data_IF_426648458938
#
_entry.id   IF_426648458938
#
_cell.length_a   1.000
_cell.length_b   1.000
_cell.length_c   1.000
_cell.angle_alpha   90.00
_cell.angle_beta   90.00
_cell.angle_gamma   90.00
#
_symmetry.space_group_name_H-M   'P 1'
#
loop_
_entity.id
_entity.type
_entity.pdbx_description
1 polymer ?
#
# COMPACT_ATOMS: atom_id res chain seq x y z
N UNK A 1 4.41 15.40 -3.64
CA UNK A 1 5.18 14.39 -4.04
C UNK A 1 4.07 13.11 -4.31
N UNK A 2 4.39 12.79 -3.16
CA UNK A 2 3.98 10.90 -2.69
C UNK A 2 2.69 10.82 -3.60
N UNK A 3 1.40 11.51 -2.98
CA UNK A 3 -0.15 10.89 -3.74
C UNK A 3 0.00 11.11 -4.89
N UNK A 4 0.58 12.86 -5.98
CA UNK A 4 0.41 12.14 -7.31
C UNK A 4 1.37 11.14 -7.74
N UNK A 5 2.63 10.75 -7.39
CA UNK A 5 3.14 9.50 -7.94
C UNK A 5 2.63 7.89 -7.63
N UNK A 6 1.84 7.64 -6.38
CA UNK A 6 0.90 6.81 -5.77
C UNK A 6 0.11 6.59 -7.19
N UNK A 7 -0.96 8.07 -7.60
CA UNK A 7 -2.13 7.76 -8.31
C UNK A 7 -1.85 7.53 -9.53
N UNK A 8 -0.91 7.96 -10.23
CA UNK A 8 -0.08 8.21 -11.20
C UNK A 8 0.66 6.52 -11.48
N UNK A 9 0.89 6.01 -10.95
CA UNK A 9 1.96 4.91 -10.56
C UNK A 9 0.84 3.41 -10.90
N UNK A 10 -0.29 3.74 -9.71
CA UNK A 10 -1.53 3.24 -9.68
C UNK A 10 -2.48 3.07 -10.97
N UNK A 11 -2.99 4.32 -11.46
CA UNK A 11 -3.34 4.50 -12.76
C UNK A 11 -2.82 3.36 -14.04
N UNK A 12 -1.18 3.54 -13.76
CA UNK A 12 -0.02 2.53 -14.97
C UNK A 12 -0.22 1.30 -14.55
N UNK A 13 -0.10 0.97 -13.55
CA UNK A 13 -0.42 -0.67 -13.15
C UNK A 13 -1.96 -0.94 -13.63
N UNK A 14 -3.14 -0.41 -12.92
CA UNK A 14 -3.90 -0.85 -13.70
C UNK A 14 -4.17 -1.07 -14.85
N UNK A 15 -4.19 -0.08 -16.01
CA UNK A 15 -4.28 0.19 -17.17
C UNK A 15 -3.06 -0.70 -18.31
N UNK A 16 -2.17 -1.72 -17.10
CA UNK A 16 -1.01 -2.90 -17.80
C UNK A 16 -2.23 -3.64 -18.25
N UNK A 17 -1.86 -4.74 -19.26
CA UNK A 17 -2.65 -5.73 -19.64
C UNK A 17 -4.29 -5.51 -19.31
N UNK A 18 -4.49 -4.26 -19.48
CA UNK A 18 -6.29 -4.45 -18.92
C UNK A 18 -7.28 -5.12 -19.82
N UNK A 19 -6.71 -4.85 -21.11
CA UNK A 19 -7.65 -6.18 -21.99
C UNK A 19 -7.56 -7.23 -21.49
N UNK A 20 -6.41 -8.09 -21.10
CA UNK A 20 -6.50 -9.18 -21.06
C UNK A 20 -7.04 -9.55 -19.42
N UNK A 21 -6.76 -8.86 -18.72
CA UNK A 21 -7.37 -8.89 -17.06
C UNK A 21 -8.77 -9.02 -17.23
N UNK A 22 -9.59 -7.98 -18.23
CA UNK A 22 -10.99 -8.17 -18.37
C UNK A 22 -11.45 -9.29 -19.06
N UNK A 23 -10.81 -10.19 -19.89
CA UNK A 23 -11.14 -10.91 -20.28
C UNK A 23 -11.11 -11.99 -19.33
N UNK A 24 -10.30 -12.42 -18.35
CA UNK A 24 -9.83 -13.13 -17.41
C UNK A 24 -10.81 -13.17 -16.33
N UNK A 25 -11.86 -11.54 -16.26
CA UNK A 25 -12.34 -11.51 -15.04
C UNK A 25 -11.98 -11.21 -13.80
N UNK A 26 -10.86 -10.63 -14.02
CA UNK A 26 -9.68 -9.89 -13.14
C UNK A 26 -9.57 -8.47 -12.43
N UNK A 27 -10.34 -8.09 -14.06
CA UNK A 27 -10.60 -6.43 -13.62
C UNK A 27 -11.82 -6.17 -13.00
N UNK A 28 -11.22 -5.00 -11.69
CA UNK A 28 -12.24 -4.22 -10.84
C UNK A 28 -13.29 -3.79 -11.48
N UNK A 29 -13.41 -3.48 -12.91
CA UNK A 29 -14.37 -2.61 -13.65
C UNK A 29 -14.40 -3.03 -14.75
N UNK A 30 -15.15 -2.16 -15.60
CA UNK A 30 -14.94 -2.62 -16.99
C UNK A 30 -14.66 -1.96 -17.95
N UNK A 31 -14.20 -0.22 -17.04
CA UNK A 31 -13.64 0.79 -17.58
C UNK A 31 -11.94 1.36 -16.45
N UNK A 32 -11.76 0.55 -15.82
CA UNK A 32 -10.77 0.48 -15.00
C UNK A 32 -10.45 1.84 -14.08
N UNK A 33 -12.00 2.37 -13.44
CA UNK A 33 -12.01 3.11 -12.46
C UNK A 33 -12.16 2.41 -11.66
N UNK A 34 -11.54 3.17 -10.36
CA UNK A 34 -11.62 2.04 -9.16
C UNK A 34 -12.95 3.23 -8.39
N UNK A 35 -13.65 2.32 -7.64
CA UNK A 35 -15.08 2.44 -7.03
C UNK A 35 -14.61 3.45 -5.83
N UNK A 36 -15.68 4.06 -5.43
CA UNK A 36 -15.42 5.18 -4.14
C UNK A 36 -15.27 4.68 -3.08
N UNK A 37 -15.59 3.13 -2.58
CA UNK A 37 -15.29 2.70 -1.34
C UNK A 37 -13.67 2.25 -1.75
N UNK A 38 -12.96 1.62 -2.64
CA UNK A 38 -11.58 1.66 -2.66
C UNK A 38 -10.88 3.34 -2.73
N UNK A 39 -11.75 4.45 -3.05
CA UNK A 39 -11.00 5.36 -2.52
C UNK A 39 -11.03 5.88 -1.24
N UNK A 40 -11.91 5.38 -1.06
CA UNK A 40 -12.10 6.10 0.71
C UNK A 40 -11.23 5.11 1.40
N UNK A 41 -11.26 3.89 1.23
CA UNK A 41 -10.78 2.90 2.18
C UNK A 41 -9.54 2.92 2.29
N UNK A 42 -8.64 3.46 0.71
CA UNK A 42 -7.14 3.43 0.54
C UNK A 42 -6.77 5.23 0.63
N UNK A 43 -7.85 6.15 0.78
CA UNK A 43 -7.14 7.37 1.02
C UNK A 43 -7.68 7.90 2.16
N UNK A 44 -8.29 7.30 2.93
CA UNK A 44 -9.51 7.70 4.04
C UNK A 44 -8.96 8.17 5.73
N UNK A 45 -7.42 7.22 6.03
CA UNK A 45 -6.64 6.99 6.50
C UNK A 45 -5.40 7.82 6.68
N UNK A 46 -4.72 8.09 5.22
CA UNK A 46 -3.57 9.18 4.94
C UNK A 46 -4.14 10.52 4.73
N UNK A 47 -5.59 10.74 4.47
CA UNK A 47 -6.24 11.86 4.75
C UNK A 47 -6.40 12.19 5.89
N UNK A 48 -7.01 11.77 6.93
CA UNK A 48 -6.66 11.94 8.51
C UNK A 48 -4.95 12.23 8.61
N UNK A 49 -4.39 11.85 7.97
CA UNK A 49 -2.92 11.85 8.95
C UNK A 49 -2.38 12.74 8.70
N UNK A 50 -2.71 13.30 6.95
CA UNK A 50 -2.78 14.80 6.06
C UNK A 50 -3.39 15.89 6.93
N UNK A 51 -4.43 15.78 7.27
CA UNK A 51 -5.29 17.10 8.15
C UNK A 51 -4.77 16.99 10.22
N UNK A 52 -4.16 16.02 10.16
CA UNK A 52 -3.47 16.02 12.05
C UNK A 52 -2.37 16.80 11.98
N UNK A 53 -1.57 16.50 11.04
CA UNK A 53 -0.15 16.95 10.64
C UNK A 53 -0.30 18.39 10.40
N UNK A 54 -1.48 19.10 9.60
CA UNK A 54 -1.39 20.62 9.40
C UNK A 54 -1.77 21.08 10.61
N UNK A 55 -3.04 20.23 11.20
CA UNK A 55 -3.73 20.93 12.71
C UNK A 55 -2.49 21.15 13.66
N UNK A 56 -1.48 19.90 14.13
CA UNK A 56 -0.65 19.97 14.89
C UNK A 56 0.64 20.75 14.81
N UNK A 57 0.77 20.92 13.41
CA UNK A 57 2.23 21.37 12.97
C UNK A 57 3.36 20.29 12.57
N UNK A 58 2.61 19.03 12.93
CA UNK A 58 3.87 17.69 13.23
C UNK A 58 3.94 17.48 11.88
N UNK A 59 4.78 18.26 11.06
CA UNK A 59 4.76 18.27 9.18
C UNK A 59 5.90 16.47 9.22
N UNK A 60 6.93 16.88 10.16
CA UNK A 60 8.11 15.94 9.80
C UNK A 60 6.88 14.40 10.16
N UNK A 61 6.64 13.94 11.93
CA UNK A 61 6.26 13.25 11.86
C UNK A 61 5.07 12.39 11.21
N UNK A 62 4.04 13.41 10.37
CA UNK A 62 3.01 13.10 9.96
C UNK A 62 3.43 12.72 8.82
N UNK A 63 4.29 13.55 7.79
CA UNK A 63 4.65 12.75 6.38
C UNK A 63 5.32 11.40 6.59
N UNK A 64 5.89 10.88 7.12
CA UNK A 64 6.48 9.67 7.52
C UNK A 64 5.27 8.55 7.65
N UNK A 65 4.50 8.87 8.57
CA UNK A 65 2.95 8.10 8.72
C UNK A 65 1.76 8.05 7.88
N UNK A 66 2.13 8.92 7.21
CA UNK A 66 1.39 9.33 5.72
C UNK A 66 1.71 8.53 4.46
N UNK A 67 3.58 8.40 4.50
CA UNK A 67 4.18 7.79 3.66
C UNK A 67 3.66 6.30 3.78
N UNK A 68 3.83 5.81 5.14
CA UNK A 68 4.02 4.68 5.40
C UNK A 68 2.85 4.02 4.93
N UNK A 69 1.37 4.90 5.29
CA UNK A 69 -0.01 4.41 4.68
C UNK A 69 -0.50 4.70 3.53
N UNK A 70 0.41 5.58 2.80
CA UNK A 70 0.10 5.51 0.86
C UNK A 70 1.18 4.21 0.64
N UNK A 71 2.08 3.92 1.62
CA UNK A 71 3.06 2.89 0.70
C UNK A 71 2.19 1.35 1.10
N UNK A 72 1.52 1.44 2.38
CA UNK A 72 0.40 0.07 2.30
C UNK A 72 -0.35 -0.10 0.97
N UNK A 73 -1.29 0.87 0.68
CA UNK A 73 -2.05 1.11 -0.03
C UNK A 73 -1.23 1.04 -1.79
N UNK A 74 -0.63 1.19 -1.94
CA UNK A 74 0.38 1.08 -3.22
C UNK A 74 0.97 -0.03 -3.33
N UNK A 75 1.30 -1.04 -2.48
CA UNK A 75 2.19 -2.30 -2.43
C UNK A 75 0.57 -3.32 -2.66
N UNK A 76 -0.33 -2.83 -2.11
CA UNK A 76 -1.30 -3.92 -1.96
C UNK A 76 -1.79 -3.64 -3.43
N UNK A 77 -1.97 -2.24 -4.04
CA UNK A 77 -2.85 -1.92 -5.50
C UNK A 77 -1.63 -2.94 -6.12
N UNK A 78 -0.17 -2.52 -6.73
CA UNK A 78 0.70 -3.09 -7.68
C UNK A 78 0.66 -4.70 -7.08
N UNK A 79 0.25 -5.29 -5.72
CA UNK A 79 0.15 -6.69 -6.29
C UNK A 79 -0.80 -7.72 -6.68
N UNK A 80 -2.05 -6.76 -6.52
CA UNK A 80 -3.42 -7.12 -7.49
C UNK A 80 -3.28 -7.14 -8.85
N UNK A 81 -2.74 -5.53 -9.02
CA UNK A 81 -2.74 -5.72 -10.57
C UNK A 81 -2.12 -6.30 -11.09
N UNK A 82 -0.64 -6.68 -10.86
CA UNK A 82 0.15 -7.47 -11.38
C UNK A 82 -0.04 -8.97 -11.22
N UNK A 83 0.14 -9.34 -10.26
CA UNK A 83 -0.52 -10.56 -9.42
C UNK A 83 -1.32 -11.81 -9.78
N UNK A 84 -2.03 -10.69 -10.07
CA UNK A 84 -3.38 -11.40 -10.96
C UNK A 84 -2.95 -12.13 -12.31
N UNK A 85 -2.18 -11.91 -13.06
CA UNK A 85 -1.89 -12.45 -14.61
C UNK A 85 -0.53 -13.58 -14.00
N UNK A 86 -0.57 -13.94 -12.66
CA UNK A 86 0.71 -15.04 -12.54
C UNK A 86 -0.27 -16.42 -12.02
N UNK A 87 0.28 -17.28 -12.96
CA UNK A 87 -0.13 -18.55 -12.78
C UNK A 87 0.31 -19.68 -11.82
N UNK A 88 1.22 -18.74 -10.78
CA UNK A 88 1.34 -19.42 -9.95
C UNK A 88 1.10 -19.13 -8.47
N UNK A 89 -0.42 -18.82 -8.17
CA UNK A 89 -0.87 -18.44 -6.89
C UNK A 89 -1.45 -19.20 -5.99
N UNK A 90 -0.56 -18.70 -4.66
CA UNK A 90 -0.83 -19.33 -3.73
C UNK A 90 -1.58 -18.60 -2.42
N UNK A 91 -2.14 -19.63 -1.93
CA UNK A 91 -3.01 -19.20 -0.68
C UNK A 91 -1.97 -19.06 0.78
N UNK A 92 -2.04 -17.16 1.25
CA UNK A 92 -1.13 -16.56 2.09
C UNK A 92 -1.11 -18.07 3.24
N UNK A 93 -2.38 -18.05 3.86
CA UNK A 93 -2.29 -19.15 5.09
C UNK A 93 -1.84 -20.71 5.01
N UNK A 94 -2.38 -21.37 4.07
CA UNK A 94 -1.57 -22.53 3.62
C UNK A 94 -0.39 -23.08 2.94
N UNK A 95 -0.13 -22.14 2.02
CA UNK A 95 0.64 -22.39 0.96
C UNK A 95 0.53 -23.18 -0.22
N UNK A 96 -0.48 -23.60 -0.42
CA UNK A 96 -1.20 -24.19 -2.19
C UNK A 96 -1.69 -23.48 -2.73
N UNK A 97 -1.54 -23.90 -3.90
CA UNK A 97 -2.52 -23.21 -4.96
C UNK A 97 -3.58 -23.15 -4.90
N UNK A 98 -3.87 -21.94 -5.42
CA UNK A 98 -5.44 -21.80 -5.69
C UNK A 98 -5.30 -20.60 -6.75
N UNK A 99 -6.72 -20.61 -7.27
CA UNK A 99 -7.06 -19.73 -8.27
C UNK A 99 -6.03 -18.18 -8.21
N UNK A 100 -5.96 -17.34 -9.35
CA UNK A 100 -5.63 -16.00 -9.35
C UNK A 100 -6.99 -15.18 -9.33
N UNK A 101 -6.70 -13.95 -8.11
CA UNK A 101 -8.56 -12.94 -7.70
C UNK A 101 -8.66 -13.61 -6.85
N UNK A 102 -8.30 -14.52 -5.42
CA UNK A 102 -8.91 -15.21 -4.25
C UNK A 102 -8.23 -14.08 -3.49
N UNK A 103 -8.67 -13.96 -2.31
CA UNK A 103 -8.46 -12.76 -0.86
C UNK A 103 -7.44 -13.68 -0.50
N UNK A 104 -6.52 -13.28 -0.10
CA UNK A 104 -5.57 -13.86 0.23
C UNK A 104 -4.40 -14.88 -0.87
N UNK A 105 -4.24 -14.72 -1.90
CA UNK A 105 -3.58 -14.99 -2.73
C UNK A 105 -2.48 -14.31 -2.91
N UNK A 106 -1.11 -14.99 -2.66
CA UNK A 106 0.12 -14.34 -3.36
C UNK A 106 0.66 -15.10 -4.22
N UNK A 107 1.89 -14.59 -5.23
CA UNK A 107 2.35 -15.03 -6.16
C UNK A 107 3.53 -14.24 -6.23
N UNK A 108 4.98 -14.59 -7.27
CA UNK A 108 6.36 -14.15 -7.00
C UNK A 108 6.24 -12.65 -7.76
N UNK A 109 5.43 -12.57 -8.69
CA UNK A 109 5.34 -11.47 -9.37
C UNK A 109 4.16 -10.43 -9.24
N UNK A 110 3.74 -11.00 -7.97
CA UNK A 110 2.78 -10.31 -7.02
C UNK A 110 3.76 -9.48 -5.69
N UNK A 111 4.64 -10.41 -5.07
CA UNK A 111 5.39 -9.81 -4.47
C UNK A 111 6.10 -8.56 -4.59
N UNK A 112 7.21 -9.44 -6.07
CA UNK A 112 7.84 -7.94 -6.44
C UNK A 112 7.32 -6.75 -6.63
N UNK A 113 5.84 -6.85 -7.49
CA UNK A 113 4.89 -5.05 -7.32
C UNK A 113 5.16 -5.09 -6.71
N UNK A 114 4.62 -5.44 -5.13
CA UNK A 114 4.14 -4.87 -3.84
C UNK A 114 5.54 -4.30 -3.32
N UNK A 115 6.72 -4.79 -3.99
CA UNK A 115 7.89 -4.06 -3.01
C UNK A 115 8.01 -3.00 -4.11
N UNK A 116 7.72 -2.92 -5.23
CA UNK A 116 7.91 -2.21 -6.38
C UNK A 116 6.93 -0.97 -6.04
N UNK A 117 5.83 -1.04 -5.53
CA UNK A 117 4.73 0.01 -5.32
C UNK A 117 4.98 0.62 -4.27
N UNK A 118 5.78 -0.24 -2.95
CA UNK A 118 5.98 0.78 -1.77
C UNK A 118 7.22 1.17 -1.59
N UNK A 119 8.51 0.91 -2.54
CA UNK A 119 9.60 0.81 -3.21
C UNK A 119 9.53 2.82 -3.28
N UNK A 120 8.29 2.31 -4.59
CA UNK A 120 8.23 3.70 -5.33
C UNK A 120 7.76 5.16 -4.21
N UNK A 121 7.04 4.86 -3.43
CA UNK A 121 6.49 5.26 -2.07
C UNK A 121 8.02 5.98 -1.19
N UNK A 122 8.57 4.72 -0.50
CA UNK A 122 9.68 5.13 0.14
C UNK A 122 10.87 6.27 -0.38
N UNK A 123 10.97 6.14 -2.09
CA UNK A 123 11.80 6.60 -2.77
C UNK A 123 11.25 8.49 -2.87
N UNK A 124 9.73 8.47 -2.98
CA UNK A 124 9.33 9.87 -3.13
C UNK A 124 9.02 10.51 -1.57
N UNK A 125 9.26 9.50 -0.62
CA UNK A 125 9.35 10.14 0.49
C UNK A 125 10.59 10.94 0.76
N UNK A 126 11.61 10.08 0.55
CA UNK A 126 12.74 11.07 0.82
C UNK A 126 12.88 12.35 0.70
N UNK A 127 12.88 12.86 -1.00
CA UNK A 127 12.66 14.22 -1.31
C UNK A 127 11.78 15.09 -0.71
N UNK A 128 10.52 14.54 -0.64
CA UNK A 128 9.48 14.86 -0.21
C UNK A 128 9.91 15.34 1.31
N UNK A 129 10.19 14.80 2.21
CA UNK A 129 11.11 14.73 3.59
C UNK A 129 12.51 16.07 3.53
N UNK A 130 12.75 15.79 2.68
CA UNK A 130 14.00 16.62 2.66
C UNK A 130 13.70 18.23 2.46
N UNK A 131 12.53 18.12 1.09
CA UNK A 131 12.10 19.40 0.92
C UNK A 131 11.06 20.14 2.09
N UNK A 132 10.77 19.53 2.54
CA UNK A 132 9.52 20.22 3.74
C UNK A 132 10.16 20.31 5.34
N UNK A 133 11.60 19.29 5.70
CA UNK A 133 12.10 19.56 7.04
C UNK A 133 13.64 20.41 6.48
N UNK A 134 14.28 20.79 5.18
CA UNK A 134 15.55 21.40 5.06
C UNK A 134 16.50 20.99 5.94
N UNK A 135 16.55 19.57 6.66
CA UNK A 135 17.41 18.86 7.54
C UNK A 135 18.77 17.97 6.61
N UNK A 136 19.63 18.18 7.20
CA UNK A 136 20.66 17.56 6.31
C UNK A 136 21.32 16.01 7.02
N UNK A 137 20.59 15.39 8.18
CA UNK A 137 20.95 14.31 8.31
C UNK A 137 20.30 13.13 7.60
N UNK A 138 21.06 13.10 6.41
CA UNK A 138 20.62 11.86 5.27
C UNK A 138 20.33 11.02 5.51
N UNK A 139 20.99 10.53 6.58
CA UNK A 139 21.31 9.06 7.48
C UNK A 139 19.48 8.56 8.34
N UNK A 140 18.94 9.47 8.93
CA UNK A 140 17.82 9.16 9.33
C UNK A 140 16.72 9.38 8.19
N UNK A 141 16.92 10.35 7.36
CA UNK A 141 15.95 10.55 6.06
C UNK A 141 15.84 8.85 5.09
N UNK A 142 17.41 8.44 5.06
CA UNK A 142 17.35 7.03 4.68
C UNK A 142 16.66 6.08 5.00
N UNK A 143 17.08 5.89 6.19
CA UNK A 143 16.34 4.98 7.55
C UNK A 143 14.73 5.04 7.40
N UNK A 144 13.79 6.24 7.70
CA UNK A 144 12.87 6.01 7.37
C UNK A 144 12.20 5.63 6.10
N UNK A 145 12.79 6.46 4.94
CA UNK A 145 12.46 5.88 3.77
C UNK A 145 12.47 4.18 3.34
N UNK A 146 13.67 4.09 4.00
CA UNK A 146 13.37 2.05 4.34
C UNK A 146 12.67 1.80 5.07
N UNK A 147 11.98 1.92 6.16
CA UNK A 147 11.49 1.70 6.77
C UNK A 147 9.92 2.14 6.05
N UNK A 148 9.27 3.31 5.30
CA UNK A 148 8.58 2.75 4.53
C UNK A 148 8.11 1.96 3.19
N UNK A 149 9.55 1.61 2.89
CA UNK A 149 9.36 0.39 1.77
C UNK A 149 8.60 -0.90 2.47
N UNK A 150 9.38 -1.02 3.96
CA UNK A 150 9.23 -2.72 4.29
C UNK A 150 7.97 -2.50 5.45
N UNK A 151 7.62 -1.12 5.48
CA UNK A 151 6.22 -1.55 6.36
C UNK A 151 4.93 -1.44 5.47
N UNK A 152 5.41 -0.97 4.19
CA UNK A 152 3.88 -1.04 2.89
C UNK A 152 4.28 -2.42 2.68
N UNK A 153 5.53 -2.92 2.69
CA UNK A 153 5.19 -4.52 1.83
C UNK A 153 4.65 -5.11 3.05
N UNK A 154 5.04 -5.07 4.16
CA UNK A 154 4.44 -5.98 5.22
C UNK A 154 3.09 -5.47 5.87
N UNK A 155 2.08 -4.23 5.16
CA UNK A 155 1.10 -3.89 5.18
C UNK A 155 0.14 -4.82 4.46
N UNK A 156 1.08 -5.18 3.23
CA UNK A 156 0.18 -5.92 2.06
C UNK A 156 0.20 -7.43 2.49
N UNK A 157 1.49 -7.56 3.29
CA UNK A 157 0.88 -9.40 3.73
C UNK A 157 -0.34 -9.42 4.61
N UNK A 158 -0.70 -8.79 5.56
CA UNK A 158 -1.13 -8.16 6.21
C UNK A 158 -2.30 -8.15 5.28
N UNK A 159 -3.03 -7.48 4.39
CA UNK A 159 -4.58 -7.20 3.82
C UNK A 159 -3.96 -8.56 3.14
N UNK A 160 -3.62 -9.64 2.56
CA UNK A 160 -4.02 -11.11 2.16
C UNK A 160 -3.96 -11.79 3.17
N UNK A 161 -3.28 -11.56 4.53
CA UNK A 161 -3.66 -12.52 5.74
C UNK A 161 -4.89 -12.00 6.21
N UNK A 162 -5.40 -10.98 6.18
CA UNK A 162 -7.00 -10.70 6.63
C UNK A 162 -7.91 -11.42 5.18
N UNK A 163 -7.56 -10.73 3.90
CA UNK A 163 -8.51 -11.47 3.24
C UNK A 163 -8.47 -12.76 3.22
N UNK A 164 -7.90 -13.50 3.38
CA UNK A 164 -7.55 -15.24 3.36
C UNK A 164 -8.79 -15.28 4.74
N UNK A 165 -8.37 -14.53 5.81
CA UNK A 165 -9.11 -15.34 7.29
C UNK A 165 -10.49 -14.58 7.37
N UNK A 166 -10.81 -13.28 7.02
CA UNK A 166 -11.92 -12.90 7.50
C UNK A 166 -12.79 -12.46 6.18
N UNK A 167 -12.33 -11.84 4.92
CA UNK A 167 -13.16 -11.31 4.38
C UNK A 167 -13.70 -12.48 3.24
N UNK A 168 -12.89 -13.93 3.10
CA UNK A 168 -13.61 -14.77 2.69
C UNK A 168 -14.61 -15.71 3.54
N UNK A 169 -14.61 -15.07 4.72
CA UNK A 169 -15.78 -15.77 5.66
C UNK A 169 -16.49 -14.72 5.66
N UNK A 170 -17.09 -13.60 5.15
CA UNK A 170 -17.73 -12.77 5.01
C UNK A 170 -17.91 -11.70 6.36
N UNK A 171 -16.22 -11.97 7.30
CA UNK A 171 -16.61 -11.50 8.88
C UNK A 171 -16.43 -9.44 8.35
N UNK A 172 -15.31 -9.31 7.14
CA UNK A 172 -14.94 -8.12 6.54
C UNK A 172 -15.21 -7.77 5.05
N UNK A 173 -15.52 -6.29 4.78
CA UNK A 173 -15.24 -6.18 3.57
C UNK A 173 -13.94 -5.90 3.30
N UNK A 174 -13.82 -6.08 1.76
CA UNK A 174 -12.65 -5.09 1.22
C UNK A 174 -12.05 -3.86 1.85
N UNK A 175 -13.42 -3.32 2.03
CA UNK A 175 -12.32 -1.93 2.61
C UNK A 175 -12.56 -1.88 3.92
N UNK A 176 -12.63 -2.70 4.62
CA UNK A 176 -12.21 -3.01 5.92
C UNK A 176 -10.95 -3.68 5.91
N UNK A 177 -10.71 -4.37 5.74
CA UNK A 177 -9.52 -5.22 5.37
C UNK A 177 -7.82 -3.90 4.75
N UNK A 178 -8.65 -3.28 4.07
CA UNK A 178 -7.77 -2.45 3.59
C UNK A 178 -7.44 -1.72 4.69
N UNK A 179 -8.57 -0.93 5.14
CA UNK A 179 -8.45 -0.18 6.23
C UNK A 179 -7.73 -0.20 7.31
N UNK A 180 -7.64 -1.36 7.95
CA UNK A 180 -6.90 -2.13 8.69
C UNK A 180 -5.47 -2.48 8.59
N UNK A 181 -5.13 -2.70 7.17
CA UNK A 181 -3.76 -3.02 6.64
C UNK A 181 -3.23 -1.67 6.84
N UNK A 182 -3.73 -0.29 6.40
CA UNK A 182 -3.51 0.69 6.02
C UNK A 182 -2.90 1.28 7.52
N UNK A 183 -3.61 0.87 9.13
CA UNK A 183 -3.78 1.20 9.81
C UNK A 183 -2.82 0.45 10.19
N UNK A 184 -2.22 -0.50 10.20
CA UNK A 184 -1.16 -0.65 10.59
C UNK A 184 0.19 -0.96 10.50
N UNK A 185 -0.17 -0.03 9.24
CA UNK A 185 1.32 0.32 8.36
C UNK A 185 1.61 1.72 9.26
N UNK A 186 0.20 2.54 9.13
CA UNK A 186 0.48 4.05 9.81
C UNK A 186 0.88 3.57 11.63
N UNK A 187 0.45 2.59 12.03
CA UNK A 187 1.00 2.44 13.89
C UNK A 187 2.49 2.08 13.94
N UNK A 188 2.59 1.23 12.87
CA UNK A 188 4.61 0.82 12.81
C UNK A 188 4.93 1.80 12.46
N UNK A 189 4.55 2.63 11.33
CA UNK A 189 5.42 3.70 11.31
C UNK A 189 5.92 4.59 12.42
N UNK A 190 4.22 4.87 12.76
CA UNK A 190 4.20 5.95 14.29
C UNK A 190 5.84 5.44 15.56
N UNK A 191 5.03 4.13 15.60
CA UNK A 191 6.06 3.60 16.87
C UNK A 191 7.98 3.16 16.27
N UNK A 192 8.32 3.20 15.09
CA UNK A 192 9.73 3.28 14.59
C UNK A 192 9.89 5.10 14.31
N UNK A 193 8.96 5.59 14.15
CA UNK A 193 9.37 7.69 14.11
C UNK A 193 9.69 7.62 15.71
N UNK A 194 8.83 7.56 16.52
CA UNK A 194 9.09 7.52 17.75
C UNK A 194 10.15 6.87 18.38
N UNK A 195 10.60 6.13 18.12
CA UNK A 195 11.72 5.08 18.71
C UNK A 195 13.61 6.18 18.07
N UNK A 196 13.51 6.30 16.80
CA UNK A 196 14.39 6.56 15.80
C UNK A 196 14.73 8.22 16.29
N UNK A 197 13.54 8.97 16.35
CA UNK A 197 13.58 10.89 16.35
C UNK A 197 13.41 11.36 17.46
N UNK A 198 12.88 10.45 18.90
CA UNK A 198 13.16 10.90 20.16
C UNK A 198 14.07 10.29 20.70
#
# INVERSE_FOLDING_TARGET
>A
LILPGFLLSAHIATKWRFDEKLERGMSESDDGHRSYDNVIANGGLPGIVAIFAFVTEEWETGLWMFSAAVAVAASDTFAREIGCMDDNVRMITTFKRCDAGINGGFSPSGQIAALVGSGLIGLLSFPAWYLTTGTTDMQIGLTLSAAVIIIGWLGCQMDSLLGALLENRGFLTKGGVNGISITFGFMLMSFFVNYLVV
#
